data_IF_432650168991
#
_entry.id   IF_432650168991
#
_cell.length_a   1.000
_cell.length_b   1.000
_cell.length_c   1.000
_cell.angle_alpha   90.00
_cell.angle_beta   90.00
_cell.angle_gamma   90.00
#
_symmetry.space_group_name_H-M   'P 1'
#
loop_
_entity.id
_entity.type
_entity.pdbx_description
1 polymer ?
#
# COMPACT_ATOMS: atom_id res chain seq x y z
N UNK A 1 -12.49 26.31 -13.34
CA UNK A 1 -13.42 26.11 -12.30
C UNK A 1 -12.39 24.69 -11.14
N UNK A 2 -12.32 25.29 -9.84
CA UNK A 2 -11.75 24.68 -8.67
C UNK A 2 -12.16 23.52 -8.23
N UNK A 3 -11.63 22.32 -8.92
CA UNK A 3 -12.62 21.31 -8.00
C UNK A 3 -12.84 20.96 -7.22
N UNK A 4 -13.46 21.67 -6.14
CA UNK A 4 -13.58 21.33 -4.61
C UNK A 4 -13.52 19.66 -4.40
N UNK A 5 -11.62 19.63 -3.93
CA UNK A 5 -11.50 18.59 -3.57
C UNK A 5 -12.14 17.95 -2.04
N UNK A 6 -13.35 17.07 -1.83
CA UNK A 6 -13.51 16.09 -0.63
C UNK A 6 -12.62 15.92 0.10
N UNK A 7 -11.87 16.04 1.30
CA UNK A 7 -10.96 15.59 1.95
C UNK A 7 -11.82 14.79 3.06
N UNK A 8 -11.31 13.69 3.13
CA UNK A 8 -11.88 12.50 4.10
C UNK A 8 -10.87 12.32 5.04
N UNK A 9 -11.56 12.03 6.39
CA UNK A 9 -10.56 11.32 7.44
C UNK A 9 -9.88 10.35 7.64
N UNK A 10 -8.31 9.86 7.81
CA UNK A 10 -7.97 8.86 7.99
C UNK A 10 -8.87 7.81 8.28
N UNK A 11 -9.48 7.68 9.36
CA UNK A 11 -10.54 7.03 10.51
C UNK A 11 -11.24 6.39 9.48
N UNK A 12 -12.14 7.51 8.87
CA UNK A 12 -13.39 7.05 7.96
C UNK A 12 -12.69 6.12 6.54
N UNK A 13 -11.70 6.78 6.30
CA UNK A 13 -10.94 5.78 4.84
C UNK A 13 -11.19 4.19 5.42
N UNK A 14 -10.15 4.24 6.72
CA UNK A 14 -9.95 2.85 7.46
C UNK A 14 -11.37 2.01 7.30
N UNK A 15 -12.12 3.10 8.06
CA UNK A 15 -13.43 2.09 8.42
C UNK A 15 -14.04 1.49 7.20
N UNK A 16 -14.12 2.66 6.01
CA UNK A 16 -14.75 2.39 4.84
C UNK A 16 -14.00 1.49 4.26
N UNK A 17 -12.71 0.60 4.26
CA UNK A 17 -12.07 0.06 3.52
C UNK A 17 -12.61 -1.47 4.41
N UNK A 18 -12.38 -1.62 5.87
CA UNK A 18 -12.94 -2.27 6.65
C UNK A 18 -13.88 -2.72 6.29
N UNK A 19 -15.21 -1.70 5.99
CA UNK A 19 -16.49 -2.32 5.72
C UNK A 19 -16.97 -2.66 4.13
N UNK A 20 -15.77 -2.98 2.98
CA UNK A 20 -15.59 -4.02 2.01
C UNK A 20 -15.14 -5.19 2.57
N UNK A 21 -14.41 -5.55 3.62
CA UNK A 21 -14.49 -6.79 3.61
C UNK A 21 -15.71 -7.70 4.34
N UNK A 22 -16.74 -6.60 4.95
CA UNK A 22 -17.87 -7.17 5.67
C UNK A 22 -18.86 -7.48 4.59
N UNK A 23 -18.94 -7.01 3.34
CA UNK A 23 -19.79 -6.91 2.04
C UNK A 23 -19.26 -7.64 1.42
N UNK A 24 -18.38 -8.53 1.72
CA UNK A 24 -17.81 -10.00 0.89
C UNK A 24 -16.75 -9.16 -0.48
N UNK A 25 -16.49 -7.84 -0.04
CA UNK A 25 -15.65 -7.24 -1.18
C UNK A 25 -16.21 -6.20 -2.09
N UNK A 26 -17.61 -6.30 -1.57
CA UNK A 26 -18.47 -5.30 -2.83
C UNK A 26 -18.08 -4.04 -2.44
N UNK A 27 -17.61 -3.99 -3.40
CA UNK A 27 -17.20 -2.02 -3.32
C UNK A 27 -18.19 -1.08 -3.33
N UNK A 28 -19.00 -1.99 -4.77
CA UNK A 28 -20.68 -0.83 -5.10
C UNK A 28 -21.53 -0.53 -4.02
N UNK A 29 -21.83 -1.87 -3.64
CA UNK A 29 -22.76 -1.82 -2.12
C UNK A 29 -22.13 -1.20 -1.18
N UNK A 30 -20.72 -1.27 -0.93
CA UNK A 30 -20.21 -0.34 0.16
C UNK A 30 -20.33 1.23 -0.29
N UNK A 31 -19.50 1.46 -1.28
CA UNK A 31 -19.45 3.07 -2.14
C UNK A 31 -21.29 3.51 -1.40
N UNK A 32 -22.32 3.09 -1.76
CA UNK A 32 -24.01 3.21 -2.16
C UNK A 32 -24.73 3.37 -0.27
N UNK A 33 -23.64 2.67 0.32
CA UNK A 33 -24.34 2.43 1.90
C UNK A 33 -23.18 3.60 2.56
N UNK A 34 -21.93 4.06 2.02
CA UNK A 34 -21.45 5.18 2.89
C UNK A 34 -21.50 6.45 2.19
N UNK A 35 -22.43 6.44 1.06
CA UNK A 35 -22.65 7.98 0.30
C UNK A 35 -21.45 8.13 -0.26
N UNK A 36 -20.49 7.20 -0.49
CA UNK A 36 -19.02 7.66 -1.39
C UNK A 36 -19.28 7.38 -2.35
N UNK A 37 -18.09 8.19 -3.31
CA UNK A 37 -18.36 7.95 -4.55
C UNK A 37 -17.36 6.60 -5.03
N UNK A 38 -17.66 5.17 -5.92
CA UNK A 38 -17.57 4.41 -5.89
C UNK A 38 -16.02 4.07 -6.26
N UNK A 39 -15.58 5.26 -7.47
CA UNK A 39 -14.36 5.06 -7.80
C UNK A 39 -13.07 5.43 -6.68
N UNK A 40 -13.66 6.34 -5.69
CA UNK A 40 -13.16 6.63 -4.80
C UNK A 40 -12.64 5.55 -3.61
N UNK A 41 -13.65 4.88 -3.07
CA UNK A 41 -13.70 3.53 -2.56
C UNK A 41 -13.08 2.73 -3.21
N UNK A 42 -12.62 2.24 -4.45
CA UNK A 42 -12.07 1.24 -4.97
C UNK A 42 -10.35 1.65 -4.78
N UNK A 43 -10.19 3.05 -5.28
CA UNK A 43 -9.14 3.72 -4.93
C UNK A 43 -8.24 3.46 -3.45
N UNK A 44 -9.46 3.71 -2.78
CA UNK A 44 -8.75 3.73 -1.24
C UNK A 44 -8.68 1.95 -1.15
N UNK A 45 -9.32 1.14 -1.20
CA UNK A 45 -9.23 -0.69 -1.28
C UNK A 45 -7.93 -0.72 -2.45
N UNK A 46 -7.58 -0.62 -3.14
CA UNK A 46 -6.54 -0.54 -4.15
C UNK A 46 -5.27 0.02 -3.22
N UNK A 47 -5.24 0.92 -2.61
CA UNK A 47 -4.25 1.92 -1.95
C UNK A 47 -3.99 0.84 -0.73
N UNK A 48 -5.18 0.18 -0.16
CA UNK A 48 -4.94 -0.71 1.29
C UNK A 48 -4.21 -1.97 0.74
N UNK A 49 -4.94 -2.92 -0.18
CA UNK A 49 -4.26 -3.95 -0.73
C UNK A 49 -2.55 -3.77 -0.93
N UNK A 50 -2.03 -2.29 -1.37
CA UNK A 50 -0.75 -2.02 -1.42
C UNK A 50 0.16 -1.34 -0.77
N UNK A 51 -0.79 -1.78 0.97
CA UNK A 51 0.03 -1.19 2.30
C UNK A 51 -0.24 -0.18 1.94
N UNK A 52 -0.77 1.37 1.26
CA UNK A 52 -0.04 2.88 0.98
C UNK A 52 -1.37 3.64 1.53
N UNK A 53 -2.79 2.80 2.29
CA UNK A 53 -3.38 3.94 2.39
C UNK A 53 -3.43 4.33 3.86
N UNK A 54 -3.01 5.79 3.87
CA UNK A 54 -3.38 6.16 4.99
C UNK A 54 -4.68 6.21 6.19
N UNK A 55 -4.61 5.16 7.44
CA UNK A 55 -5.35 5.26 8.36
C UNK A 55 -6.03 3.87 8.56
N UNK A 56 -5.60 2.90 7.63
CA UNK A 56 -5.40 1.62 8.23
C UNK A 56 -4.24 1.38 9.00
N UNK A 57 -4.83 0.48 9.58
CA UNK A 57 -3.25 0.10 11.33
C UNK A 57 -2.21 -0.56 10.05
N UNK A 58 -2.42 -0.81 9.27
CA UNK A 58 -1.39 -1.94 8.32
C UNK A 58 -0.55 -1.31 7.46
N UNK A 59 -0.73 0.39 7.52
CA UNK A 59 0.25 0.97 7.28
C UNK A 59 1.47 1.21 8.13
N UNK A 60 2.03 0.97 8.30
CA UNK A 60 3.34 1.26 9.42
C UNK A 60 4.12 1.85 8.49
N UNK A 61 4.28 3.34 8.29
CA UNK A 61 5.31 3.69 7.32
C UNK A 61 7.05 3.23 7.55
N UNK A 62 7.03 3.26 8.70
CA UNK A 62 8.55 2.68 9.20
C UNK A 62 8.38 1.26 8.90
N UNK A 63 7.62 0.46 8.74
CA UNK A 63 7.64 -0.73 8.48
C UNK A 63 8.07 -1.09 6.83
N UNK A 64 7.17 0.23 6.06
CA UNK A 64 7.28 -0.04 4.06
C UNK A 64 8.41 0.78 4.39
N UNK A 65 9.35 1.27 5.18
CA UNK A 65 10.79 1.74 4.85
C UNK A 65 11.85 0.33 5.10
N UNK A 66 11.21 -0.03 6.45
CA UNK A 66 12.18 -1.15 6.63
C UNK A 66 12.49 -2.40 5.43
N UNK A 67 11.22 -2.61 4.74
CA UNK A 67 10.86 -3.60 3.87
C UNK A 67 11.77 -3.14 2.45
N UNK A 68 11.95 -1.91 1.83
CA UNK A 68 12.55 -1.04 1.31
C UNK A 68 14.02 -1.07 1.56
N UNK A 69 14.74 -1.16 2.97
CA UNK A 69 15.92 -1.12 3.26
C UNK A 69 16.62 -2.17 2.69
N UNK A 70 15.62 -3.48 3.59
CA UNK A 70 15.84 -4.54 3.18
C UNK A 70 16.08 -5.57 1.84
N UNK A 71 15.21 -5.21 1.28
CA UNK A 71 15.58 -5.03 -0.50
C UNK A 71 16.36 -4.44 -1.10
N UNK A 72 17.15 -3.42 -0.23
CA UNK A 72 17.80 -2.56 -1.08
C UNK A 72 19.67 -3.20 -0.89
N UNK A 73 19.52 -3.72 0.41
CA UNK A 73 20.33 -4.71 1.26
C UNK A 73 20.47 -5.86 0.37
N UNK A 74 19.55 -6.84 0.29
CA UNK A 74 19.72 -7.88 -0.15
C UNK A 74 20.12 -7.60 -1.47
N UNK A 75 20.24 -6.76 -2.58
CA UNK A 75 20.62 -6.76 -3.86
C UNK A 75 22.43 -5.94 -3.78
N UNK A 76 22.21 -5.37 -2.92
CA UNK A 76 24.03 -4.95 -2.35
C UNK A 76 24.10 -6.26 -2.13
N UNK A 77 24.24 -6.98 -1.57
CA UNK A 77 24.64 -8.44 -0.93
C UNK A 77 24.66 -9.06 -2.69
N UNK A 78 23.47 -9.82 -2.82
CA UNK A 78 23.92 -10.22 -4.31
C UNK A 78 24.95 -9.91 -4.97
N UNK A 79 25.17 -8.39 -5.60
CA UNK A 79 26.13 -7.70 -6.28
C UNK A 79 27.64 -8.15 -5.95
N UNK A 80 27.85 -7.62 -4.81
CA UNK A 80 29.18 -8.07 -3.65
C UNK A 80 29.40 -9.60 -3.71
N UNK A 81 28.19 -10.66 -4.12
CA UNK A 81 28.47 -12.11 -4.01
C UNK A 81 29.43 -12.24 -5.08
N UNK A 82 28.48 -11.90 -6.35
CA UNK A 82 28.76 -12.40 -7.56
C UNK A 82 30.28 -11.59 -8.00
N UNK A 83 30.93 -10.39 -7.00
CA UNK A 83 32.00 -9.49 -8.12
C UNK A 83 32.85 -10.71 -6.93
N UNK A 84 32.79 -11.70 -5.82
CA UNK A 84 33.50 -12.12 -5.02
C UNK A 84 34.16 -13.57 -6.14
N UNK A 85 32.93 -14.07 -6.48
CA UNK A 85 33.46 -15.35 -7.46
C UNK A 85 33.67 -15.11 -8.58
N UNK A 86 33.58 -13.72 -9.37
CA UNK A 86 34.45 -13.93 -9.88
C UNK A 86 36.32 -13.06 -9.94
N UNK A 87 36.34 -12.60 -9.01
CA UNK A 87 37.60 -12.68 -8.26
C UNK A 87 38.57 -14.21 -7.78
N UNK A 88 37.55 -14.86 -7.76
CA UNK A 88 38.27 -16.45 -6.94
C UNK A 88 38.49 -17.44 -8.23
N UNK A 89 38.05 -17.46 -9.51
CA UNK A 89 38.01 -17.76 -10.70
C UNK A 89 39.00 -17.58 -11.77
N UNK A 90 39.61 -16.45 -11.50
CA UNK A 90 40.78 -15.24 -11.97
C UNK A 90 42.13 -15.74 -10.68
N UNK A 91 41.80 -16.28 -9.78
CA UNK A 91 43.28 -16.69 -8.81
C UNK A 91 43.90 -18.06 -9.06
#
# INVERSE_FOLDING_TARGET
>A
MTKKIRTYSTQFKAEAVKKIADNNGNISATAKQLGIAMQTLSNWHNKANQGKLKGTEQYNPDLMSALEEVKRLKRQLKVAEEEREILNEEG
#
